data_IF_075108109152
#
_entry.id   IF_075108109152
#
_cell.length_a   1.000
_cell.length_b   1.000
_cell.length_c   1.000
_cell.angle_alpha   90.00
_cell.angle_beta   90.00
_cell.angle_gamma   90.00
#
_symmetry.space_group_name_H-M   'P 1'
#
loop_
_entity.id
_entity.type
_entity.pdbx_description
1 polymer ?
#
# COMPACT_ATOMS: atom_id res chain seq x y z
N UNK A 1 -4.44 -9.48 20.38
CA UNK A 1 -5.59 -9.77 19.88
C UNK A 1 -6.43 -11.16 19.64
N UNK A 2 -7.54 -11.57 20.45
CA UNK A 2 -7.69 -12.62 20.22
C UNK A 2 -8.58 -13.25 18.79
N UNK A 3 -8.98 -14.71 18.21
CA UNK A 3 -9.92 -14.63 17.04
C UNK A 3 -11.11 -14.33 17.25
N UNK A 4 -11.38 -14.14 18.55
CA UNK A 4 -13.19 -13.60 18.77
C UNK A 4 -12.97 -12.17 18.47
N UNK A 5 -11.90 -11.66 19.11
CA UNK A 5 -11.87 -10.04 18.71
C UNK A 5 -11.69 -9.20 16.99
N UNK A 6 -11.20 -10.79 16.64
CA UNK A 6 -10.71 -10.52 14.83
C UNK A 6 -12.05 -10.50 14.19
N UNK A 7 -12.93 -12.23 14.86
CA UNK A 7 -14.47 -11.61 14.15
C UNK A 7 -15.45 -10.72 14.40
N UNK A 8 -14.89 -10.45 16.01
CA UNK A 8 -16.21 -9.10 16.15
C UNK A 8 -15.78 -7.82 15.44
N UNK A 9 -14.27 -7.58 14.90
CA UNK A 9 -14.29 -6.59 14.22
C UNK A 9 -14.82 -6.40 12.32
N UNK A 10 -14.12 -7.62 12.18
CA UNK A 10 -14.88 -8.27 10.86
C UNK A 10 -16.63 -7.92 10.52
N UNK A 11 -17.17 -8.57 11.34
CA UNK A 11 -18.84 -8.22 11.45
C UNK A 11 -19.15 -6.96 11.70
N UNK A 12 -18.48 -6.16 12.71
CA UNK A 12 -18.80 -4.95 12.35
C UNK A 12 -18.49 -4.10 11.08
N UNK A 13 -17.22 -4.18 10.52
CA UNK A 13 -16.97 -3.55 9.35
C UNK A 13 -17.86 -4.40 7.89
N UNK A 14 -18.43 -5.34 8.32
CA UNK A 14 -19.10 -5.59 7.32
C UNK A 14 -20.58 -5.63 7.18
N UNK A 15 -21.44 -5.39 8.65
CA UNK A 15 -22.30 -4.43 8.37
C UNK A 15 -22.43 -3.01 8.28
N UNK A 16 -21.41 -2.48 8.49
CA UNK A 16 -21.33 -0.98 8.54
C UNK A 16 -21.04 -0.80 6.83
N UNK A 17 -20.71 -1.61 6.32
CA UNK A 17 -20.79 -1.33 4.23
C UNK A 17 -22.09 -1.40 4.07
N UNK A 18 -21.65 -0.58 2.49
CA UNK A 18 -22.87 -0.56 1.88
C UNK A 18 -22.76 -1.87 0.60
N UNK A 19 -24.32 -2.25 0.11
CA UNK A 19 -24.02 -3.25 -1.21
C UNK A 19 -22.93 -3.12 -2.06
N UNK A 20 -22.73 -1.90 -2.77
CA UNK A 20 -21.66 -2.12 -3.42
C UNK A 20 -19.99 -2.54 -2.85
N UNK A 21 -20.14 -2.01 -1.86
CA UNK A 21 -19.03 -1.99 -0.97
C UNK A 21 -18.62 -3.50 -1.05
N UNK A 22 -17.13 -4.05 -0.75
CA UNK A 22 -16.66 -5.20 -0.33
C UNK A 22 -15.46 -5.18 0.29
N UNK A 23 -14.95 -6.14 1.07
CA UNK A 23 -13.73 -6.20 2.26
C UNK A 23 -12.84 -6.82 1.30
N UNK A 24 -12.24 -5.73 0.49
CA UNK A 24 -10.97 -6.61 -0.46
C UNK A 24 -9.86 -7.24 0.47
N UNK A 25 -9.40 -6.61 1.72
CA UNK A 25 -8.07 -7.22 2.04
C UNK A 25 -8.45 -7.11 3.90
N UNK A 26 -8.07 -8.31 4.62
CA UNK A 26 -8.51 -8.17 5.63
C UNK A 26 -6.78 -8.66 6.72
N UNK A 27 -6.21 -8.01 7.23
CA UNK A 27 -4.94 -8.30 7.53
C UNK A 27 -4.86 -8.56 9.16
N UNK A 28 -4.24 -9.21 9.83
CA UNK A 28 -3.89 -8.77 11.53
C UNK A 28 -2.27 -9.16 11.61
N UNK A 29 -2.09 -7.94 11.91
CA UNK A 29 -0.53 -7.91 11.93
C UNK A 29 -0.59 -8.80 13.70
N UNK A 30 1.05 -9.69 13.26
CA UNK A 30 1.52 -10.34 14.26
C UNK A 30 1.88 -9.90 15.46
N UNK A 31 2.37 -8.66 15.33
CA UNK A 31 3.72 -7.95 16.79
C UNK A 31 2.57 -6.91 16.94
N UNK A 32 2.11 -6.30 16.56
CA UNK A 32 1.12 -4.71 17.03
C UNK A 32 0.04 -5.12 17.12
N UNK A 33 -0.73 -6.49 16.91
CA UNK A 33 -2.29 -6.37 17.53
C UNK A 33 -3.22 -5.76 16.85
N UNK A 34 -2.53 -4.66 15.89
CA UNK A 34 -3.45 -3.59 14.44
C UNK A 34 -4.05 -4.89 13.22
N UNK A 35 -5.34 -4.68 13.07
CA UNK A 35 -6.05 -4.91 11.83
C UNK A 35 -5.47 -3.75 10.63
N UNK A 36 -5.38 -4.68 9.59
CA UNK A 36 -5.22 -3.62 8.42
C UNK A 36 -6.29 -4.16 7.32
N UNK A 37 -6.74 -3.49 6.60
CA UNK A 37 -8.18 -4.11 6.14
C UNK A 37 -8.46 -2.47 4.69
N UNK A 38 -8.73 -3.36 3.50
CA UNK A 38 -8.96 -2.28 2.12
C UNK A 38 -10.43 -2.59 1.85
N UNK A 39 -10.66 -1.78 2.16
CA UNK A 39 -12.34 -1.71 1.46
C UNK A 39 -12.54 -1.17 0.11
N UNK A 40 -13.13 -2.29 -0.98
CA UNK A 40 -12.96 -1.86 -2.17
C UNK A 40 -14.41 -1.63 -2.95
N UNK A 41 -15.14 -0.24 -3.83
CA UNK A 41 -16.31 -0.47 -4.58
C UNK A 41 -16.37 -0.69 -5.55
N UNK A 42 -17.32 -1.03 -5.97
CA UNK A 42 -17.84 -1.41 -7.78
C UNK A 42 -17.07 -0.44 -8.80
N UNK A 43 -16.41 0.91 -8.77
CA UNK A 43 -16.37 1.88 -9.57
C UNK A 43 -14.58 1.54 -9.56
N UNK A 44 -13.45 0.70 -8.37
CA UNK A 44 -12.94 -0.06 -8.55
C UNK A 44 -11.47 1.22 -7.44
N UNK A 45 -12.61 1.75 -7.18
CA UNK A 45 -11.83 2.74 -5.80
C UNK A 45 -11.64 2.15 -4.37
N UNK A 46 -10.62 2.20 -3.60
CA UNK A 46 -10.45 1.79 -2.81
C UNK A 46 -10.50 2.78 -0.89
N UNK A 47 -10.24 2.11 0.07
CA UNK A 47 -10.36 2.40 1.33
C UNK A 47 -9.56 1.88 2.55
N UNK A 48 -8.12 2.56 2.59
CA UNK A 48 -7.65 1.67 4.03
C UNK A 48 -7.95 2.45 5.08
N UNK A 49 -8.35 1.17 5.96
CA UNK A 49 -8.77 1.34 7.12
C UNK A 49 -7.48 0.52 8.00
N UNK A 50 -7.61 1.11 9.27
CA UNK A 50 -6.68 0.57 10.17
C UNK A 50 -7.57 0.26 11.66
N UNK A 51 -7.77 -0.89 12.46
CA UNK A 51 -8.11 -1.11 13.83
C UNK A 51 -6.95 -1.25 14.86
N UNK A 52 -7.00 -0.12 15.82
CA UNK A 52 -5.92 -0.54 16.22
C UNK A 52 -5.96 0.21 17.96
N UNK A 53 -5.59 -0.07 19.19
CA UNK A 53 -5.67 0.86 20.07
C UNK A 53 -3.88 1.14 20.14
N UNK A 54 -3.59 1.94 19.47
CA UNK A 54 -2.54 2.78 19.71
C UNK A 54 -1.98 3.52 18.01
N UNK A 55 -1.38 4.44 18.08
CA UNK A 55 -0.68 5.05 17.24
C UNK A 55 -0.36 3.97 15.61
N UNK A 56 -0.55 4.65 14.68
CA UNK A 56 0.44 4.27 13.23
C UNK A 56 1.90 3.85 14.15
N UNK A 57 2.65 2.95 13.33
CA UNK A 57 4.11 3.20 13.57
C UNK A 57 5.06 4.15 13.21
N UNK A 58 4.39 4.71 12.04
CA UNK A 58 5.26 5.66 11.12
C UNK A 58 4.27 6.50 10.97
N UNK A 59 4.47 7.85 11.37
CA UNK A 59 3.22 9.29 11.06
C UNK A 59 3.49 9.71 9.26
N UNK A 60 3.81 9.23 8.30
CA UNK A 60 3.90 8.46 7.03
C UNK A 60 2.66 7.89 6.68
N UNK A 61 2.08 6.98 7.56
CA UNK A 61 0.98 6.56 7.34
C UNK A 61 -0.50 7.63 7.52
N UNK A 62 -1.36 7.49 6.21
CA UNK A 62 -2.05 8.65 6.32
C UNK A 62 -3.62 7.44 6.75
N UNK A 63 -3.59 6.55 7.14
CA UNK A 63 -4.35 5.54 7.18
C UNK A 63 -5.87 5.72 8.21
N UNK A 64 -6.99 5.97 8.10
CA UNK A 64 -8.18 6.24 9.20
C UNK A 64 -7.81 4.88 10.65
N UNK A 65 -7.70 5.40 11.47
CA UNK A 65 -7.84 4.54 12.76
C UNK A 65 -8.56 4.31 13.58
N UNK A 66 -9.43 3.19 13.81
CA UNK A 66 -10.32 2.94 14.29
C UNK A 66 -10.14 2.34 15.81
N UNK A 67 -10.64 2.11 17.12
CA UNK A 67 -10.67 1.46 18.18
C UNK A 67 -11.43 0.30 17.92
N UNK A 68 -10.97 -0.85 18.33
CA UNK A 68 -11.56 -2.19 18.29
C UNK A 68 -12.70 -2.18 19.45
N UNK A 69 -12.56 -1.68 20.71
CA UNK A 69 -13.46 -1.50 21.80
C UNK A 69 -14.00 -0.06 22.31
N UNK A 70 -15.30 0.03 22.51
CA UNK A 70 -16.47 -1.45 22.16
C UNK A 70 -16.89 -1.51 20.99
N UNK A 71 -17.11 -2.54 21.07
CA UNK A 71 -17.59 -2.82 19.60
C UNK A 71 -18.77 -2.80 19.12
N UNK A 72 -19.34 -2.43 19.37
CA UNK A 72 -21.11 -1.69 18.86
C UNK A 72 -20.31 -0.10 18.39
N UNK A 73 -19.75 0.08 18.91
CA UNK A 73 -18.94 1.92 18.88
C UNK A 73 -18.10 1.75 17.73
N UNK A 74 -17.03 0.66 17.04
CA UNK A 74 -16.67 0.09 16.04
C UNK A 74 -17.42 0.13 14.70
N UNK A 75 -18.33 -0.04 14.79
CA UNK A 75 -19.56 -0.43 13.79
C UNK A 75 -20.51 1.13 13.36
N UNK A 76 -20.49 1.63 14.43
CA UNK A 76 -21.02 2.95 14.58
C UNK A 76 -19.75 4.03 13.75
N UNK A 77 -18.97 3.72 13.96
CA UNK A 77 -17.35 4.88 13.83
C UNK A 77 -17.25 4.50 12.37
N UNK A 78 -17.21 3.58 12.01
CA UNK A 78 -16.61 2.74 10.82
C UNK A 78 -18.14 3.24 9.66
N UNK A 79 -19.52 3.62 10.15
CA UNK A 79 -20.29 3.45 8.90
C UNK A 79 -20.59 4.63 9.01
N UNK A 80 -19.81 5.73 10.31
CA UNK A 80 -20.35 7.07 9.79
C UNK A 80 -18.68 7.52 9.16
N UNK A 81 -17.68 6.73 8.86
CA UNK A 81 -16.71 7.30 8.37
C UNK A 81 -17.19 6.56 7.05
N UNK A 82 -17.44 5.66 6.50
CA UNK A 82 -17.74 5.79 5.42
C UNK A 82 -19.25 6.39 4.53
N UNK A 83 -20.23 6.75 5.16
CA UNK A 83 -20.68 7.88 4.67
C UNK A 83 -20.47 9.39 3.72
N UNK A 84 -18.92 9.46 4.40
CA UNK A 84 -18.30 10.98 3.95
C UNK A 84 -17.03 10.40 3.58
N UNK A 85 -16.28 9.25 3.88
CA UNK A 85 -15.22 9.12 3.06
C UNK A 85 -14.77 9.19 1.76
N UNK A 86 -13.93 9.97 1.06
CA UNK A 86 -13.23 9.83 -0.06
C UNK A 86 -12.66 8.59 -0.65
N UNK A 87 -13.00 8.20 -1.56
CA UNK A 87 -12.67 7.02 -1.59
C UNK A 87 -11.65 7.03 -2.30
N UNK A 88 -9.88 6.40 -2.84
CA UNK A 88 -9.10 6.34 -3.66
C UNK A 88 -9.31 6.23 -4.80
N UNK A 89 -9.06 6.48 -5.93
CA UNK A 89 -8.83 5.70 -7.46
C UNK A 89 -8.05 4.88 -7.30
N UNK A 90 -8.11 3.45 -7.80
CA UNK A 90 -6.51 3.11 -7.64
C UNK A 90 -6.22 3.16 -9.48
N UNK A 91 -5.19 3.85 -9.90
CA UNK A 91 -5.37 3.87 -11.09
C UNK A 91 -3.78 3.07 -11.52
N UNK A 92 -3.75 2.80 -13.16
CA UNK A 92 -2.78 2.18 -13.86
C UNK A 92 -1.23 2.58 -13.36
N UNK A 93 -1.35 3.84 -13.02
CA UNK A 93 0.00 4.08 -12.20
C UNK A 93 0.47 3.06 -10.57
N UNK A 94 -0.32 3.05 -9.77
CA UNK A 94 -0.68 2.27 -9.01
C UNK A 94 -0.53 1.06 -8.91
N UNK A 95 -0.99 0.22 -9.87
CA UNK A 95 -1.12 -0.67 -10.93
C UNK A 95 0.04 -1.20 -11.29
N UNK A 96 1.22 -0.42 -12.28
CA UNK A 96 2.57 -0.59 -12.45
C UNK A 96 3.08 -1.07 -11.48
N UNK A 97 3.31 0.55 -10.33
CA UNK A 97 4.25 0.33 -9.87
C UNK A 97 4.26 -0.87 -8.71
N UNK A 98 3.02 -1.06 -7.80
CA UNK A 98 2.57 -2.37 -7.36
C UNK A 98 3.44 -3.69 -8.01
N UNK A 99 3.34 -3.73 -9.34
CA UNK A 99 3.90 -4.71 -10.28
C UNK A 99 4.87 -4.78 -10.15
N UNK A 100 5.80 -3.52 -10.04
CA UNK A 100 7.16 -3.22 -9.97
C UNK A 100 7.80 -4.02 -8.98
N UNK A 101 7.27 -3.48 -7.75
CA UNK A 101 7.48 -3.64 -6.34
C UNK A 101 7.43 -5.48 -6.34
N UNK A 102 6.66 -6.19 -7.04
CA UNK A 102 5.98 -7.69 -6.89
C UNK A 102 7.31 -8.28 -7.72
N UNK A 103 7.83 -8.19 -8.86
CA UNK A 103 8.27 -8.64 -9.88
C UNK A 103 9.68 -8.63 -9.38
N UNK A 104 9.79 -7.16 -9.37
CA UNK A 104 11.30 -6.63 -9.42
C UNK A 104 12.54 -7.31 -8.97
N UNK A 105 12.42 -7.99 -8.10
CA UNK A 105 13.30 -8.74 -7.22
C UNK A 105 13.91 -10.10 -7.92
N UNK A 106 12.74 -10.13 -8.72
CA UNK A 106 13.65 -11.47 -10.28
C UNK A 106 14.44 -10.66 -11.39
N UNK A 107 13.88 -9.35 -11.03
CA UNK A 107 15.31 -9.00 -11.79
C UNK A 107 16.06 -8.07 -11.49
N UNK A 108 16.58 -8.18 -10.20
CA UNK A 108 17.47 -7.84 -9.27
C UNK A 108 17.46 -6.38 -9.15
N UNK A 109 16.22 -5.38 -9.12
CA UNK A 109 15.58 -4.55 -8.76
C UNK A 109 14.75 -4.36 -8.23
N UNK A 110 15.19 -3.70 -7.04
CA UNK A 110 14.36 -3.26 -5.24
C UNK A 110 14.18 -1.64 -5.27
N UNK A 111 13.25 -1.67 -4.54
CA UNK A 111 12.73 0.02 -4.35
C UNK A 111 13.37 0.02 -2.31
N UNK A 112 13.87 0.78 -2.18
CA UNK A 112 14.00 1.26 -0.95
C UNK A 112 13.59 2.67 -0.37
N UNK A 113 13.55 2.76 1.00
CA UNK A 113 13.18 4.10 1.46
C UNK A 113 14.80 4.49 1.96
N UNK A 114 14.78 6.03 1.94
CA UNK A 114 16.07 6.81 2.07
C UNK A 114 15.50 6.69 3.86
N UNK A 115 16.69 6.07 4.51
CA UNK A 115 16.75 6.22 6.08
C UNK A 115 18.03 7.39 6.30
N UNK A 116 18.46 7.75 5.53
CA UNK A 116 19.75 8.13 5.52
C UNK A 116 20.04 9.40 6.13
N UNK A 117 20.95 9.73 7.60
CA UNK A 117 20.77 10.74 8.65
C UNK A 117 19.13 10.66 9.23
N UNK A 118 18.99 9.53 9.63
CA UNK A 118 17.34 9.54 9.95
C UNK A 118 15.99 10.06 9.64
N UNK A 119 16.03 9.85 8.52
CA UNK A 119 15.56 11.61 7.99
C UNK A 119 13.59 10.53 7.84
N UNK A 120 13.74 9.19 7.67
CA UNK A 120 12.24 8.62 7.54
C UNK A 120 11.88 8.26 9.26
N UNK A 121 13.32 7.54 10.07
CA UNK A 121 13.39 7.29 11.16
C UNK A 121 12.29 8.08 12.20
N UNK A 122 12.86 9.25 12.27
CA UNK A 122 12.72 10.70 13.04
C UNK A 122 11.34 11.57 12.41
N UNK A 123 11.06 11.24 11.27
CA UNK A 123 10.15 11.75 10.66
C UNK A 123 10.62 13.27 10.27
N UNK A 124 11.74 13.69 9.47
CA UNK A 124 12.11 15.24 9.72
C UNK A 124 12.11 15.29 8.25
N UNK A 125 11.54 14.74 7.41
CA UNK A 125 11.35 15.39 5.86
C UNK A 125 10.04 14.56 5.47
N UNK A 126 10.34 14.39 3.77
CA UNK A 126 8.79 13.94 3.33
C UNK A 126 9.55 12.97 2.83
N UNK A 127 8.98 11.66 3.03
CA UNK A 127 9.64 10.35 2.25
C UNK A 127 10.26 10.36 0.78
N UNK A 128 11.24 10.11 1.08
CA UNK A 128 12.41 9.86 -0.22
C UNK A 128 12.54 8.32 -0.69
N UNK A 129 12.03 7.79 -2.32
CA UNK A 129 12.31 6.64 -2.50
C UNK A 129 13.93 6.38 -3.75
N UNK A 130 14.19 4.91 -3.55
CA UNK A 130 15.36 5.09 -4.16
C UNK A 130 14.98 3.17 -5.03
N UNK A 131 15.54 3.43 -5.85
CA UNK A 131 15.90 2.07 -6.76
C UNK A 131 17.56 1.54 -6.73
N UNK A 132 17.46 0.10 -5.77
CA UNK A 132 18.40 -0.48 -5.70
C UNK A 132 18.55 -1.22 -6.75
N UNK A 133 20.07 -1.27 -7.71
CA UNK A 133 19.83 -2.77 -8.43
C UNK A 133 21.05 -3.42 -8.32
N UNK A 134 21.03 -4.42 -7.53
CA UNK A 134 22.03 -5.67 -7.64
C UNK A 134 22.66 -6.20 -8.49
N UNK A 135 23.39 -5.65 -9.18
CA UNK A 135 24.31 -6.19 -10.05
C UNK A 135 25.71 -7.66 -9.70
N UNK A 136 26.26 -8.66 -10.54
CA UNK A 136 27.30 -9.16 -9.53
C UNK A 136 27.81 -8.91 -9.06
N UNK A 137 28.85 -7.50 -9.38
CA UNK A 137 29.78 -6.93 -8.67
C UNK A 137 29.32 -5.37 -7.98
N UNK A 138 28.74 -5.24 -7.82
CA UNK A 138 28.59 -3.81 -7.15
C UNK A 138 26.51 -3.98 -7.27
N UNK A 139 26.02 -3.06 -5.73
CA UNK A 139 25.07 -2.43 -5.74
C UNK A 139 25.04 -1.10 -5.64
N UNK A 140 23.88 -0.53 -6.93
CA UNK A 140 23.52 0.88 -7.13
C UNK A 140 22.48 1.20 -6.59
N UNK A 141 22.46 2.45 -6.27
CA UNK A 141 21.13 3.39 -6.07
C UNK A 141 20.97 4.70 -6.54
N UNK A 142 19.68 4.06 -7.76
CA UNK A 142 19.27 5.23 -8.50
C UNK A 142 18.30 6.23 -7.70
N UNK A 143 18.53 7.33 -7.87
CA UNK A 143 17.46 8.10 -7.55
C UNK A 143 16.01 8.36 -8.71
N UNK A 144 15.15 7.99 -7.99
CA UNK A 144 13.82 8.00 -8.66
C UNK A 144 12.82 9.29 -9.28
N UNK A 145 12.31 8.79 -10.12
CA UNK A 145 11.70 10.29 -10.45
C UNK A 145 10.59 10.71 -9.64
N UNK A 146 10.50 12.37 -9.87
CA UNK A 146 9.45 12.91 -8.98
C UNK A 146 8.02 12.20 -8.82
N UNK A 147 7.38 11.87 -10.04
CA UNK A 147 6.13 11.17 -10.51
C UNK A 147 6.72 9.53 -9.83
N UNK A 148 7.77 8.87 -9.71
CA UNK A 148 7.37 7.51 -9.39
C UNK A 148 7.56 8.05 -7.86
N UNK A 149 8.29 8.62 -7.37
CA UNK A 149 8.40 8.81 -5.56
C UNK A 149 6.76 9.54 -5.37
N UNK A 150 5.95 10.16 -6.08
CA UNK A 150 4.57 10.73 -6.15
C UNK A 150 3.85 9.29 -5.47
N UNK A 151 3.90 8.16 -6.83
CA UNK A 151 3.04 7.41 -6.46
C UNK A 151 3.66 6.57 -5.29
N UNK A 152 5.02 6.28 -5.11
CA UNK A 152 5.40 5.47 -3.82
C UNK A 152 5.17 6.03 -2.66
N UNK A 153 4.69 7.14 -2.76
CA UNK A 153 4.42 8.07 -1.20
C UNK A 153 2.84 7.45 -0.93
N UNK A 154 2.14 7.88 -2.04
CA UNK A 154 0.79 7.45 -2.15
C UNK A 154 0.09 6.13 -1.45
N UNK A 155 0.93 5.43 -2.27
CA UNK A 155 0.94 3.73 -2.21
C UNK A 155 1.37 3.78 -0.85
N UNK A 156 2.60 3.78 0.10
CA UNK A 156 2.56 3.93 1.24
C UNK A 156 2.02 4.07 2.34
N UNK A 157 1.60 5.77 1.72
CA UNK A 157 0.86 6.60 2.81
C UNK A 157 -0.85 5.76 2.75
N UNK A 158 -0.88 4.75 2.00
CA UNK A 158 -2.49 4.22 2.16
C UNK A 158 -2.09 2.32 2.42
N UNK A 159 -0.79 2.36 2.84
CA UNK A 159 -1.00 1.14 3.44
C UNK A 159 -0.90 -0.03 2.10
N UNK A 160 -0.66 0.39 1.36
CA UNK A 160 -0.59 -1.23 -0.09
C UNK A 160 0.70 -0.92 0.00
N UNK A 161 2.06 -0.52 0.05
CA UNK A 161 3.13 -0.94 0.42
C UNK A 161 3.62 -0.38 1.71
N UNK A 162 4.30 -1.60 2.73
CA UNK A 162 5.28 -1.18 3.68
C UNK A 162 6.98 -1.15 3.70
N UNK A 163 7.70 -1.23 4.61
CA UNK A 163 9.06 -1.32 4.77
C UNK A 163 9.55 -2.19 5.35
N UNK A 164 10.60 -2.77 5.17
CA UNK A 164 11.44 -3.93 5.99
C UNK A 164 12.71 -3.90 6.33
N UNK A 165 13.78 -4.30 6.89
CA UNK A 165 15.33 -3.94 6.99
C UNK A 165 15.57 -4.98 6.82
N UNK A 166 16.71 -5.08 5.46
CA UNK A 166 17.11 -6.39 5.22
C UNK A 166 18.50 -5.93 4.35
N UNK A 167 19.85 -6.80 5.12
CA UNK A 167 20.83 -6.44 5.13
C UNK A 167 21.60 -4.79 4.80
N UNK A 168 20.84 -4.14 6.01
CA UNK A 168 20.66 -2.58 6.25
C UNK A 168 20.33 -1.78 5.42
N UNK A 169 19.42 -2.32 4.63
CA UNK A 169 18.66 -1.30 3.37
C UNK A 169 16.86 -1.42 3.66
N UNK A 170 16.64 -0.06 4.22
CA UNK A 170 15.15 -0.45 4.76
C UNK A 170 14.44 -0.03 2.88
N UNK A 171 13.84 -1.78 2.91
CA UNK A 171 13.18 -2.09 1.25
C UNK A 171 12.30 -2.59 1.54
N UNK A 172 11.31 -1.67 0.41
CA UNK A 172 10.17 -1.57 0.36
C UNK A 172 9.12 -3.01 -0.58
N UNK A 173 8.11 -3.53 0.44
CA UNK A 173 7.10 -4.73 0.40
C UNK A 173 5.86 -4.39 -0.13
N UNK A 174 4.69 -5.40 -1.03
CA UNK A 174 3.83 -5.44 -1.33
C UNK A 174 3.11 -6.02 0.81
N UNK A 175 2.28 -5.06 0.42
CA UNK A 175 0.98 -5.48 2.00
C UNK A 175 -0.22 -6.52 1.37
N UNK A 176 -0.89 -6.87 2.28
CA UNK A 176 -1.82 -8.24 1.69
C UNK A 176 -2.69 -7.13 0.84
N UNK A 177 -2.85 -5.87 1.15
CA UNK A 177 -3.87 -4.68 0.76
C UNK A 177 -3.77 -4.60 -0.87
N UNK A 178 -2.20 -4.37 -1.25
CA UNK A 178 -1.42 -4.00 -2.51
C UNK A 178 -1.52 -5.11 -3.09
N UNK A 179 -1.56 -6.34 -2.19
CA UNK A 179 -1.58 -7.86 -3.38
C UNK A 179 -2.64 -8.02 -3.77
N UNK A 180 -3.77 -7.45 -3.14
CA UNK A 180 -5.15 -7.68 -3.27
C UNK A 180 -6.04 -6.88 -4.32
N UNK A 181 -5.23 -5.64 -4.65
CA UNK A 181 -5.56 -4.59 -5.40
C UNK A 181 -5.41 -5.19 -7.01
N UNK A 182 -3.93 -5.59 -6.50
CA UNK A 182 -3.59 -6.19 -8.15
C UNK A 182 -4.51 -7.45 -8.31
N UNK A 183 -4.86 -8.17 -7.96
CA UNK A 183 -5.22 -9.34 -8.61
C UNK A 183 -7.07 -8.88 -8.86
N UNK A 184 -7.71 -7.35 -8.15
CA UNK A 184 -9.22 -7.07 -8.23
C UNK A 184 -8.63 -6.51 -9.72
N UNK A 185 -7.52 -5.59 -10.12
CA UNK A 185 -7.62 -4.52 -10.60
C UNK A 185 -7.09 -5.21 -12.45
N UNK A 186 -6.42 -6.41 -12.14
CA UNK A 186 -6.01 -7.12 -13.47
C UNK A 186 -6.74 -7.21 -15.08
N UNK A 187 -8.06 -7.40 -14.54
CA UNK A 187 -8.83 -7.79 -15.47
C UNK A 187 -8.69 -6.29 -16.33
N UNK A 188 -8.78 -4.63 -15.37
CA UNK A 188 -8.39 -3.66 -16.29
C UNK A 188 -7.38 -3.47 -16.86
N UNK A 189 -6.02 -3.81 -16.10
CA UNK A 189 -4.39 -3.17 -16.47
C UNK A 189 -3.45 -4.15 -16.72
N UNK A 190 -4.03 -5.39 -16.94
CA UNK A 190 -3.10 -6.68 -17.19
C UNK A 190 -2.13 -6.43 -18.90
N UNK A 191 -3.42 -6.09 -19.94
CA UNK A 191 -2.83 -6.07 -21.46
C UNK A 191 -1.74 -4.97 -21.84
N UNK A 192 -2.47 -3.70 -20.61
CA UNK A 192 -1.45 -2.44 -20.38
C UNK A 192 -0.27 -2.88 -20.08
N UNK A 193 0.04 -3.60 -19.13
CA UNK A 193 0.79 -4.02 -18.11
C UNK A 193 2.03 -4.80 -18.88
N UNK A 194 1.56 -5.74 -19.36
CA UNK A 194 2.75 -6.50 -20.15
C UNK A 194 3.27 -5.95 -21.10
N UNK A 195 2.49 -4.94 -22.21
CA UNK A 195 3.23 -4.25 -23.21
C UNK A 195 4.23 -3.00 -22.06
N UNK A 196 3.96 -2.13 -21.39
CA UNK A 196 4.97 -1.85 -20.57
C UNK A 196 6.02 -2.42 -20.18
N UNK A 197 5.69 -3.43 -19.41
CA UNK A 197 6.73 -4.62 -18.98
C UNK A 197 7.82 -4.91 -19.66
N UNK A 198 7.09 -5.30 -20.98
CA UNK A 198 8.07 -5.84 -22.21
C UNK A 198 9.69 -4.72 -22.60
N UNK A 199 9.14 -3.66 -22.09
CA UNK A 199 9.73 -2.40 -22.66
C UNK A 199 10.39 -1.73 -22.04
N UNK A 200 10.25 -2.20 -20.41
CA UNK A 200 10.86 -1.63 -19.20
C UNK A 200 12.06 -1.36 -19.04
N UNK A 201 13.23 -0.69 -18.59
CA UNK A 201 14.38 -0.46 -18.25
C UNK A 201 14.64 -0.44 -16.82
N UNK A 202 15.02 -1.79 -16.48
CA UNK A 202 15.17 -2.55 -14.98
C UNK A 202 16.34 -1.65 -14.63
N UNK A 203 17.46 -0.85 -14.95
CA UNK A 203 18.25 -0.07 -14.22
C UNK A 203 17.69 1.44 -14.14
N UNK A 204 16.70 1.50 -14.56
CA UNK A 204 16.52 3.23 -14.39
C UNK A 204 14.62 2.86 -14.43
N UNK A 205 14.16 2.50 -13.21
CA UNK A 205 12.87 2.70 -12.90
C UNK A 205 11.83 3.94 -13.09
N UNK A 206 11.12 3.91 -14.04
CA UNK A 206 10.13 4.61 -13.65
C UNK A 206 8.89 5.01 -14.64
N UNK A 207 7.59 5.97 -14.01
CA UNK A 207 6.50 5.41 -14.18
C UNK A 207 5.90 5.73 -16.05
N UNK A 208 4.70 5.06 -16.34
CA UNK A 208 5.03 5.20 -17.92
C UNK A 208 4.24 6.64 -18.58
N UNK A 209 4.72 7.43 -19.52
CA UNK A 209 4.16 8.53 -20.07
C UNK A 209 2.97 8.69 -20.25
N UNK A 210 2.62 7.51 -21.16
CA UNK A 210 1.06 7.45 -21.34
C UNK A 210 0.18 6.78 -20.32
N UNK A 211 -0.17 7.22 -19.82
CA UNK A 211 -1.27 6.99 -19.08
C UNK A 211 -2.37 7.87 -19.63
N UNK A 212 -3.62 7.07 -20.27
CA UNK A 212 -4.93 7.75 -20.73
C UNK A 212 -5.70 8.19 -19.39
N UNK A 213 -5.21 9.37 -18.92
CA UNK A 213 -6.25 9.61 -17.86
C UNK A 213 -7.63 9.66 -18.55
N UNK A 214 -8.12 8.64 -17.79
CA UNK A 214 -9.81 8.15 -17.43
C UNK A 214 -10.28 8.81 -16.10
#
# INVERSE_FOLDING_TARGET
MSEQQELQAKTAIVHAMRPQERLASFYRSRKSKSMYLILANDAGDYLPIRISNHRAFSGFLSVPTFELFPATRLETDIRAYLATADWIPFTYQDFFVLSLVKYGHHRGSMIQIDDSYLTFSEETQAIAFYQVVRSHKQIVMNGLSVKMNQVLGKLYATDLIGSFTKDGLLLVYLTEGGRRLLDLSANKYMDQFIQDYATLNWRVLDVPSNTSED
#
